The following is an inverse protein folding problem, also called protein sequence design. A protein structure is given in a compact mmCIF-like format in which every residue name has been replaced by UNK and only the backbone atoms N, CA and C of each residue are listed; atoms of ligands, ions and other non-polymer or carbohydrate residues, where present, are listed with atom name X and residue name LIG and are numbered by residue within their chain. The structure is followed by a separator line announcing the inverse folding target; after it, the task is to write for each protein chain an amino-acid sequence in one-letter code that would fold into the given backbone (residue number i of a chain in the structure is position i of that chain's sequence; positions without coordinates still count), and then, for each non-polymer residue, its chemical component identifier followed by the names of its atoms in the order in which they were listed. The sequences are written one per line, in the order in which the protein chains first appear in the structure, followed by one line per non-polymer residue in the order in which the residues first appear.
data_IF_051234954947
#
_entry.id   IF_051234954947
#
_cell.length_a   1.000
_cell.length_b   1.000
_cell.length_c   1.000
_cell.angle_alpha   90.00
_cell.angle_beta   90.00
_cell.angle_gamma   90.00
#
_symmetry.space_group_name_H-M   'P 1'
#
loop_
_entity.id
_entity.type
_entity.pdbx_description
1 polymer ?
#
# COMPACT_ATOMS: atom_id res chain seq x y z
N UNK A 1 -8.00 -10.09 15.30
CA UNK A 1 -8.36 -8.68 15.38
C UNK A 1 -7.33 -7.96 13.66
N UNK A 2 -7.95 -6.91 13.47
CA UNK A 2 -7.20 -6.63 12.10
C UNK A 2 -6.48 -5.22 12.46
N UNK A 3 -5.31 -5.75 11.83
CA UNK A 3 -4.17 -4.65 12.55
C UNK A 3 -3.52 -3.99 10.98
N UNK A 4 -3.41 -2.45 11.11
CA UNK A 4 -2.65 -1.82 10.08
C UNK A 4 -1.59 -2.19 9.72
N UNK A 5 -0.98 -2.63 8.08
CA UNK A 5 0.12 -2.95 7.52
C UNK A 5 0.89 -2.00 7.87
N UNK A 6 0.98 -0.51 7.62
CA UNK A 6 1.80 0.31 7.79
C UNK A 6 2.22 0.90 9.34
N UNK A 7 1.05 1.49 10.07
CA UNK A 7 1.22 2.24 11.02
C UNK A 7 1.03 1.42 12.30
N UNK A 8 1.17 -0.24 11.95
CA UNK A 8 0.72 -1.35 13.12
C UNK A 8 -0.56 -0.74 13.95
N UNK A 9 -1.21 0.08 13.48
CA UNK A 9 -2.59 0.53 14.49
C UNK A 9 -3.00 -0.56 14.83
N UNK A 10 -3.70 -1.22 16.06
CA UNK A 10 -4.49 -1.83 16.04
C UNK A 10 -6.22 -1.51 15.78
N UNK A 11 -6.73 -2.25 15.02
CA UNK A 11 -8.67 -1.90 14.95
C UNK A 11 -9.30 -1.67 16.16
N UNK A 12 -9.61 -0.19 16.50
CA UNK A 12 -11.00 0.52 17.11
C UNK A 12 -11.95 0.10 16.23
N UNK A 13 -13.07 -0.33 16.73
CA UNK A 13 -14.50 -0.30 16.09
C UNK A 13 -14.74 0.97 14.68
N UNK A 14 -14.04 2.00 15.52
CA UNK A 14 -13.93 3.12 14.81
C UNK A 14 -13.28 4.09 13.30
N UNK A 15 -12.11 2.92 13.28
CA UNK A 15 -11.34 2.79 12.37
C UNK A 15 -11.84 2.38 10.75
N UNK A 16 -12.35 2.64 10.00
CA UNK A 16 -12.59 2.08 8.83
C UNK A 16 -11.43 1.12 7.89
N UNK A 17 -11.69 0.45 7.62
CA UNK A 17 -10.54 -0.35 7.22
C UNK A 17 -10.71 -0.76 5.48
N UNK A 18 -9.62 -0.50 4.88
CA UNK A 18 -9.72 -1.36 3.64
C UNK A 18 -8.94 -2.50 3.63
N UNK A 19 -9.55 -3.60 3.40
CA UNK A 19 -9.20 -4.57 3.06
C UNK A 19 -8.09 -4.94 1.53
N UNK A 20 -7.39 -5.38 1.27
CA UNK A 20 -6.17 -5.86 0.64
C UNK A 20 -7.62 -6.36 -0.56
N UNK A 21 -6.93 -5.98 -2.23
CA UNK A 21 -7.84 -6.70 -2.80
C UNK A 21 -7.61 -8.25 -3.13
N UNK A 22 -8.38 -9.24 -3.81
CA UNK A 22 -7.89 -10.22 -3.73
C UNK A 22 -7.32 -10.79 -5.15
N UNK A 23 -7.43 -9.98 -6.12
CA UNK A 23 -6.91 -9.88 -7.65
C UNK A 23 -5.35 -9.52 -7.47
N UNK A 24 -4.89 -9.62 -9.01
CA UNK A 24 -3.66 -9.45 -8.95
C UNK A 24 -2.67 -7.94 -8.70
N UNK A 25 -4.10 -6.39 -8.25
CA UNK A 25 -3.38 -5.72 -7.70
C UNK A 25 -2.86 -5.72 -6.14
N UNK A 26 -3.40 -7.02 -5.91
CA UNK A 26 -2.81 -7.46 -4.29
C UNK A 26 -1.17 -7.28 -4.31
N UNK A 27 -0.61 -8.06 -5.40
CA UNK A 27 1.21 -8.02 -5.44
C UNK A 27 1.47 -6.79 -5.09
N UNK A 28 1.15 -5.55 -6.20
CA UNK A 28 1.63 -4.32 -6.06
C UNK A 28 0.96 -3.92 -4.71
N UNK A 29 0.33 -4.30 -4.30
CA UNK A 29 -0.51 -3.48 -3.18
C UNK A 29 0.67 -3.85 -1.74
N UNK A 30 0.86 -4.90 -1.70
CA UNK A 30 2.22 -5.61 -0.88
C UNK A 30 3.63 -4.99 -1.45
N UNK A 31 3.92 -5.08 -2.50
CA UNK A 31 5.24 -4.19 -2.73
C UNK A 31 4.77 -3.02 -2.24
N UNK A 32 4.09 -2.26 -2.60
CA UNK A 32 3.32 -0.87 -2.45
C UNK A 32 4.37 -0.85 -0.41
N UNK A 33 3.49 -1.73 0.25
CA UNK A 33 3.51 -1.57 1.62
C UNK A 33 5.69 -1.91 2.51
N UNK A 34 6.11 -3.36 1.53
CA UNK A 34 7.20 -3.11 1.48
C UNK A 34 8.05 -2.24 1.36
N UNK A 35 7.95 -1.35 0.38
CA UNK A 35 8.69 -0.11 0.01
C UNK A 35 8.44 1.06 1.01
N UNK A 36 6.78 0.84 1.45
CA UNK A 36 6.75 1.90 2.34
C UNK A 36 7.25 2.20 4.08
N UNK A 37 7.18 0.66 4.38
CA UNK A 37 7.51 0.54 5.58
C UNK A 37 8.25 -0.29 5.82
N UNK A 38 8.32 -1.34 6.11
CA UNK A 38 8.83 -2.68 6.04
C UNK A 38 8.59 -3.56 4.96
N UNK A 39 10.67 -3.53 4.66
CA UNK A 39 10.66 -4.58 3.30
C UNK A 39 10.24 -6.27 3.60
N UNK A 40 10.69 -6.65 4.78
CA UNK A 40 10.47 -7.53 4.87
C UNK A 40 9.01 -8.48 5.26
N UNK A 41 8.30 -7.37 5.48
CA UNK A 41 6.38 -7.45 6.11
C UNK A 41 5.75 -8.67 5.07
N UNK A 42 5.06 -9.50 5.59
CA UNK A 42 4.67 -10.37 4.96
C UNK A 42 2.50 -10.16 5.15
N UNK A 43 2.24 -10.26 4.36
CA UNK A 43 0.39 -10.00 4.93
C UNK A 43 0.06 -11.36 5.28
N UNK A 44 -0.67 -11.03 6.45
CA UNK A 44 -1.66 -11.75 7.39
C UNK A 44 -2.81 -11.76 6.86
N UNK A 45 -3.92 -12.51 6.93
CA UNK A 45 -5.53 -12.60 6.72
C UNK A 45 -6.40 -11.30 7.64
N UNK A 46 -5.22 -10.66 8.84
CA UNK A 46 -5.74 -10.18 9.45
C UNK A 46 -5.47 -8.68 9.18
N UNK A 47 -3.96 -8.30 7.65
CA UNK A 47 -3.60 -7.57 7.32
C UNK A 47 -4.68 -6.53 6.90
N UNK A 48 -4.65 -5.22 6.89
CA UNK A 48 -5.56 -4.14 6.45
C UNK A 48 -4.59 -2.57 6.52
N UNK A 49 -5.34 -1.71 5.50
CA UNK A 49 -4.85 -0.47 6.31
C UNK A 49 -6.19 0.14 6.54
N UNK A 50 -5.68 1.25 7.74
CA UNK A 50 -6.09 2.23 8.42
C UNK A 50 -6.61 2.87 7.57
N UNK A 51 -8.02 3.72 7.53
CA UNK A 51 -8.80 4.59 6.65
C UNK A 51 -7.32 6.17 6.08
N UNK A 52 -6.22 6.37 7.06
CA UNK A 52 -4.97 7.68 6.58
C UNK A 52 -4.09 7.31 5.64
N UNK A 53 -3.88 5.82 6.29
CA UNK A 53 -2.76 4.95 5.74
C UNK A 53 -3.42 4.82 4.56
N UNK A 54 -4.51 3.90 4.28
CA UNK A 54 -5.13 3.87 2.71
C UNK A 54 -5.14 5.34 1.96
N UNK A 55 -5.37 5.95 2.44
CA UNK A 55 -5.30 7.80 1.28
C UNK A 55 -3.45 8.21 1.22
N UNK A 56 -2.65 7.95 2.27
CA UNK A 56 -1.28 7.75 1.64
C UNK A 56 -0.87 6.73 0.81
N UNK A 57 -1.35 5.79 1.61
CA UNK A 57 -1.06 4.51 0.60
C UNK A 57 -1.66 4.73 -0.99
N UNK A 58 -2.74 5.14 -0.96
CA UNK A 58 -3.10 5.38 -2.48
C UNK A 58 -2.81 6.53 -3.38
N UNK A 59 -2.44 7.91 -2.41
CA UNK A 59 -1.55 8.89 -3.44
C UNK A 59 -0.38 8.77 -3.50
N UNK A 60 0.49 7.86 -2.96
CA UNK A 60 1.78 7.16 -3.07
C UNK A 60 1.47 6.45 -4.64
N UNK A 61 0.96 5.39 -4.58
CA UNK A 61 0.57 4.74 -5.62
C UNK A 61 0.39 4.94 -6.46
N UNK A 62 -0.43 6.11 -6.80
CA UNK A 62 -0.35 6.77 -8.15
C UNK A 62 0.83 7.62 -8.44
N UNK A 63 1.34 8.46 -7.63
CA UNK A 63 2.14 8.90 -7.38
C UNK A 63 3.68 7.99 -8.04
N UNK A 64 3.70 7.01 -7.56
CA UNK A 64 5.02 5.91 -8.24
C UNK A 64 4.31 5.33 -9.62
N UNK A 65 3.11 5.06 -9.85
CA UNK A 65 2.41 4.61 -10.80
C UNK A 65 2.76 5.74 -12.29
N UNK A 66 3.12 7.00 -11.76
CA UNK A 66 3.07 7.94 -12.57
C UNK A 66 4.91 7.87 -12.87
N UNK A 67 5.63 7.59 -12.06
CA UNK A 67 7.23 7.48 -12.39
C UNK A 67 7.91 6.51 -13.77
N UNK A 68 7.27 5.51 -13.87
CA UNK A 68 8.12 5.01 -14.73
C UNK A 68 7.61 5.26 -16.62
N UNK A 69 7.23 6.05 -16.30
CA UNK A 69 6.62 7.49 -17.74
C UNK A 69 7.78 8.22 -17.86
N UNK A 70 8.09 8.84 -16.75
CA UNK A 70 9.14 10.04 -16.70
C UNK A 70 10.32 9.39 -16.99
N UNK A 71 10.83 8.32 -16.68
CA UNK A 71 12.37 7.74 -17.12
C UNK A 71 12.48 7.27 -18.72
N UNK A 72 11.27 7.06 -19.12
CA UNK A 72 11.30 6.61 -20.33
C UNK A 72 10.82 7.84 -21.77
N UNK A 73 11.05 8.71 -21.25
CA UNK A 73 11.06 9.91 -21.96
C UNK A 73 12.71 10.46 -21.88
N UNK A 74 13.55 10.30 -20.93
CA UNK A 74 14.53 10.82 -21.05
C UNK A 74 16.11 9.59 -21.96
N UNK A 75 15.52 9.33 -21.90
CA UNK A 75 16.11 7.53 -22.96
C UNK A 75 16.26 8.11 -24.82
N UNK A 76 15.85 9.03 -24.94
CA UNK A 76 15.50 9.27 -26.26
C UNK A 76 15.14 10.96 -26.99
N UNK A 77 16.65 11.30 -26.65
CA UNK A 77 17.04 12.81 -26.62
C UNK A 77 18.61 12.65 -26.92
#
# INVERSE_FOLDING_TARGET
MARCAICGARSTQEIKKSMFPKDNRRTQWIAAVRVLDTPNWNPTKNSVLCEVCFILFINWLFTMSMKPVFQQAKMLS
#
